data_IF_639021533308
#
_entry.id   IF_639021533308
#
_cell.length_a   1.000
_cell.length_b   1.000
_cell.length_c   1.000
_cell.angle_alpha   90.00
_cell.angle_beta   90.00
_cell.angle_gamma   90.00
#
_symmetry.space_group_name_H-M   'P 1'
#
loop_
_entity.id
_entity.type
_entity.pdbx_description
1 polymer ?
#
# COMPACT_ATOMS: atom_id res chain seq x y z
N UNK A 1 10.24 16.27 21.88
CA UNK A 1 8.98 15.61 21.13
C UNK A 1 8.64 14.65 22.51
N UNK A 2 7.25 15.30 23.08
CA UNK A 2 7.29 13.84 24.14
C UNK A 2 6.85 12.52 23.65
N UNK A 3 6.56 11.36 24.64
CA UNK A 3 6.51 10.22 24.36
C UNK A 3 5.42 10.11 23.26
N UNK A 4 4.47 10.31 24.09
CA UNK A 4 3.04 10.86 23.32
C UNK A 4 3.07 11.33 21.78
N UNK A 5 3.76 12.35 21.47
CA UNK A 5 4.08 12.44 19.99
C UNK A 5 4.06 11.79 18.93
N UNK A 6 5.45 11.25 19.99
CA UNK A 6 6.10 9.91 19.17
C UNK A 6 5.05 8.45 18.77
N UNK A 7 3.87 8.82 19.31
CA UNK A 7 2.96 7.69 19.54
C UNK A 7 1.97 8.08 18.09
N UNK A 8 1.41 9.11 18.21
CA UNK A 8 0.65 9.85 17.44
C UNK A 8 1.59 9.91 15.96
N UNK A 9 2.44 10.05 16.18
CA UNK A 9 3.25 9.94 14.35
C UNK A 9 2.95 8.50 14.08
N UNK A 10 3.36 7.22 14.61
CA UNK A 10 2.82 6.30 14.27
C UNK A 10 1.52 6.08 14.10
N UNK A 11 0.77 6.04 14.92
CA UNK A 11 -0.78 6.18 14.78
C UNK A 11 -1.30 6.94 13.44
N UNK A 12 -0.70 8.12 13.07
CA UNK A 12 -1.30 8.41 12.03
C UNK A 12 -0.93 8.32 10.62
N UNK A 13 0.44 7.29 10.86
CA UNK A 13 1.01 6.10 9.41
C UNK A 13 -0.04 5.40 9.38
N UNK A 14 -0.07 4.44 10.74
CA UNK A 14 -1.05 3.58 10.46
C UNK A 14 -2.67 4.06 9.96
N UNK A 15 -2.91 4.46 10.13
CA UNK A 15 -4.08 5.71 9.86
C UNK A 15 -4.44 6.21 8.28
N UNK A 16 -3.22 6.02 7.48
CA UNK A 16 -2.77 6.35 6.17
C UNK A 16 -2.59 5.19 5.57
N UNK A 17 -1.73 3.84 6.11
CA UNK A 17 -2.04 2.56 5.29
C UNK A 17 -3.26 2.06 5.60
N UNK A 18 -4.40 2.45 6.49
CA UNK A 18 -5.82 1.58 6.61
C UNK A 18 -6.68 2.33 5.47
N UNK A 19 -5.99 3.70 5.01
CA UNK A 19 -6.92 4.55 3.96
C UNK A 19 -6.09 3.53 2.56
N UNK A 20 -5.14 3.63 2.20
CA UNK A 20 -4.17 2.69 1.32
C UNK A 20 -5.29 1.62 1.10
N UNK A 21 -4.93 0.55 2.34
CA UNK A 21 -5.60 -0.86 2.04
C UNK A 21 -7.08 -0.40 1.92
N UNK A 22 -8.20 0.58 2.22
CA UNK A 22 -9.35 0.32 1.67
C UNK A 22 -9.45 0.92 0.21
N UNK A 23 -8.48 2.08 -0.21
CA UNK A 23 -8.41 2.07 -1.94
C UNK A 23 -8.22 0.80 -2.60
N UNK A 24 -7.06 0.20 -2.17
CA UNK A 24 -6.62 -0.88 -3.06
C UNK A 24 -7.56 -2.07 -2.97
N UNK A 25 -8.45 -1.89 -1.75
CA UNK A 25 -9.47 -3.20 -1.82
C UNK A 25 -10.72 -2.77 -2.91
N UNK A 26 -11.27 -1.66 -3.28
CA UNK A 26 -11.94 -0.91 -3.99
C UNK A 26 -11.40 -0.77 -5.17
N UNK A 27 -10.33 -0.55 -5.59
CA UNK A 27 -9.47 -0.58 -6.75
C UNK A 27 -9.38 0.93 -6.76
N UNK A 28 -9.25 1.68 -5.96
CA UNK A 28 -9.13 3.14 -6.49
C UNK A 28 -7.83 3.84 -6.58
N UNK A 29 -7.17 3.44 -7.66
CA UNK A 29 -5.39 3.09 -7.61
C UNK A 29 -5.08 4.40 -7.78
N UNK A 30 -5.96 5.65 -8.21
CA UNK A 30 -5.39 7.04 -7.92
C UNK A 30 -5.51 7.50 -6.95
N UNK A 31 -6.57 7.12 -6.08
CA UNK A 31 -6.30 7.43 -4.44
C UNK A 31 -5.45 7.25 -4.10
N UNK A 32 -4.95 5.73 -3.93
CA UNK A 32 -4.01 4.58 -3.86
C UNK A 32 -2.63 4.90 -3.83
N UNK A 33 -2.14 5.97 -4.85
CA UNK A 33 -1.20 6.39 -5.41
C UNK A 33 -0.98 8.03 -4.43
N UNK A 34 -2.30 8.56 -4.18
CA UNK A 34 -1.53 9.83 -3.75
C UNK A 34 -1.64 9.79 -2.21
N UNK A 35 -2.35 8.94 -1.81
CA UNK A 35 -2.02 8.25 -0.07
C UNK A 35 -0.41 7.84 -0.14
N UNK A 36 0.31 7.05 -0.77
CA UNK A 36 1.21 6.50 -0.48
C UNK A 36 2.58 7.79 -0.47
N UNK A 37 2.12 8.98 -1.18
CA UNK A 37 2.85 9.65 -1.69
C UNK A 37 2.94 10.42 0.04
N UNK A 38 1.64 10.88 0.80
CA UNK A 38 1.35 11.10 1.52
C UNK A 38 2.14 10.47 2.42
N UNK A 39 2.05 9.08 2.95
CA UNK A 39 2.24 8.06 3.63
C UNK A 39 3.88 8.41 3.67
N UNK A 40 4.83 8.61 2.27
CA UNK A 40 6.37 8.12 2.33
C UNK A 40 6.74 9.62 3.15
N UNK A 41 6.00 10.91 2.78
CA UNK A 41 6.37 11.93 3.65
C UNK A 41 5.83 11.83 5.04
N UNK A 42 5.19 11.12 5.80
CA UNK A 42 5.03 11.38 7.34
C UNK A 42 6.25 9.99 7.85
N UNK A 43 6.32 9.05 7.12
CA UNK A 43 7.35 7.92 7.44
C UNK A 43 9.01 9.14 7.35
N UNK A 44 8.99 9.65 6.34
CA UNK A 44 10.34 10.65 6.35
C UNK A 44 10.32 11.47 7.60
N UNK A 45 9.31 12.00 7.87
CA UNK A 45 9.17 12.92 9.18
C UNK A 45 9.15 11.73 10.48
N UNK A 46 8.94 10.39 10.77
CA UNK A 46 8.87 9.88 12.01
C UNK A 46 10.12 9.26 11.76
N UNK A 47 11.42 9.17 10.55
CA UNK A 47 12.40 8.65 10.55
C UNK A 47 13.18 9.57 11.07
N UNK A 48 13.05 11.37 11.18
CA UNK A 48 13.69 12.45 11.79
C UNK A 48 13.04 12.79 13.18
N UNK A 49 12.29 11.90 13.68
CA UNK A 49 11.72 12.23 15.12
C UNK A 49 12.77 11.07 16.02
N UNK A 50 13.21 11.79 16.47
CA UNK A 50 14.33 11.16 17.70
C UNK A 50 13.64 11.53 18.79
N UNK A 51 12.85 10.38 19.91
CA UNK A 51 12.73 10.63 21.31
C UNK A 51 14.08 11.21 21.95
N UNK A 52 13.77 12.29 22.60
CA UNK A 52 14.85 13.20 23.78
C UNK A 52 15.41 12.03 24.95
N UNK A 53 14.71 10.36 24.88
CA UNK A 53 15.26 9.65 25.42
C UNK A 53 14.33 8.23 25.04
N UNK A 54 15.11 7.01 25.74
CA UNK A 54 14.31 6.03 25.55
C UNK A 54 12.72 6.12 25.93
N UNK A 55 11.97 5.54 25.30
CA UNK A 55 10.42 5.27 25.67
C UNK A 55 9.98 4.55 26.81
N UNK A 56 9.11 4.80 27.71
CA UNK A 56 9.04 3.70 28.65
C UNK A 56 8.26 2.91 28.21
N UNK A 57 8.13 1.17 28.93
CA UNK A 57 7.63 0.36 28.53
C UNK A 57 6.19 0.41 27.88
N UNK A 58 5.14 1.63 28.30
CA UNK A 58 4.24 1.12 27.71
C UNK A 58 3.99 1.40 26.29
N UNK A 59 4.45 2.67 25.77
CA UNK A 59 4.56 3.39 25.01
C UNK A 59 5.62 2.54 23.61
N UNK A 60 6.53 1.49 23.84
CA UNK A 60 6.78 0.70 23.19
C UNK A 60 6.59 -0.38 22.63
N UNK A 61 5.42 -1.10 23.81
CA UNK A 61 5.04 -2.20 23.26
C UNK A 61 3.59 -1.38 22.73
N UNK A 62 2.94 0.02 22.80
CA UNK A 62 2.06 0.62 21.69
C UNK A 62 2.82 0.79 20.41
N UNK A 63 3.66 1.23 20.20
CA UNK A 63 4.74 1.41 19.05
C UNK A 63 4.79 0.22 18.06
N UNK A 64 5.01 -0.85 18.87
CA UNK A 64 5.38 -2.50 18.60
C UNK A 64 3.49 -2.70 17.61
N UNK A 65 2.89 -2.69 18.62
CA UNK A 65 1.54 -2.97 17.81
C UNK A 65 1.29 -2.56 16.62
N UNK A 66 1.26 -1.07 16.40
CA UNK A 66 0.76 0.17 15.31
C UNK A 66 2.47 -0.33 14.19
N UNK A 67 3.44 -1.08 14.47
CA UNK A 67 4.24 -1.24 13.44
C UNK A 67 3.86 -2.41 12.78
N UNK A 68 3.34 -3.56 13.52
CA UNK A 68 2.61 -4.70 13.38
C UNK A 68 1.16 -5.03 12.53
N UNK A 69 0.60 -3.59 12.50
CA UNK A 69 -0.74 -3.45 11.90
C UNK A 69 0.04 -2.45 10.74
N UNK A 70 0.62 -1.72 10.38
CA UNK A 70 1.12 -1.30 8.99
C UNK A 70 1.90 -2.19 8.41
N UNK A 71 2.46 -3.20 8.76
CA UNK A 71 3.28 -4.12 7.91
C UNK A 71 2.23 -5.05 7.81
N UNK A 72 1.32 -5.52 8.30
CA UNK A 72 0.16 -6.33 7.52
C UNK A 72 -1.14 -5.50 6.78
N UNK A 73 -1.30 -4.15 6.71
CA UNK A 73 -1.47 -3.61 5.90
C UNK A 73 -0.73 -3.94 4.56
N UNK A 74 0.49 -3.31 4.55
CA UNK A 74 1.62 -3.22 3.39
C UNK A 74 1.39 -4.31 2.84
N UNK A 75 1.33 -6.15 3.67
CA UNK A 75 1.36 -6.96 2.75
C UNK A 75 0.57 -7.51 1.96
N UNK A 76 -1.31 -7.02 2.73
CA UNK A 76 -2.23 -6.95 2.14
C UNK A 76 -2.34 -6.16 0.27
N UNK A 77 -1.79 -4.89 0.96
CA UNK A 77 -1.80 -4.24 -0.15
C UNK A 77 -0.90 -4.54 -1.46
N UNK A 78 0.03 -5.08 -1.02
CA UNK A 78 1.05 -5.93 -2.33
C UNK A 78 0.06 -7.17 -2.74
N UNK A 79 -0.55 -7.80 -1.75
CA UNK A 79 -0.86 -8.87 -2.63
C UNK A 79 -1.96 -9.10 -3.76
N UNK A 80 -2.89 -7.60 -2.85
CA UNK A 80 -3.79 -7.23 -3.85
C UNK A 80 -3.64 -6.38 -5.58
N UNK A 81 -2.37 -5.52 -5.41
CA UNK A 81 -1.70 -5.08 -6.26
C UNK A 81 -1.27 -5.63 -7.35
N UNK A 82 -0.73 -6.85 -6.63
CA UNK A 82 0.06 -8.25 -7.38
C UNK A 82 -1.06 -8.90 -8.09
N UNK A 83 -2.38 -9.11 -7.50
CA UNK A 83 -3.17 -9.71 -8.50
C UNK A 83 -4.21 -9.23 -9.16
N UNK A 84 -3.82 -8.07 -9.30
CA UNK A 84 -5.05 -7.47 -10.38
C UNK A 84 -4.23 -6.87 -11.17
N UNK A 85 -2.61 -7.05 -11.08
CA UNK A 85 -1.87 -6.98 -12.09
C UNK A 85 -1.57 -8.02 -13.01
N UNK A 86 -1.58 -9.30 -12.27
CA UNK A 86 -1.58 -10.50 -13.26
C UNK A 86 -2.85 -10.54 -14.09
N UNK A 87 -3.99 -10.46 -13.34
CA UNK A 87 -5.04 -10.00 -14.31
C UNK A 87 -5.43 -9.14 -15.26
N UNK A 88 -4.22 -8.00 -15.10
CA UNK A 88 -5.04 -7.00 -16.65
C UNK A 88 -4.10 -7.63 -17.56
N UNK A 89 -3.00 -8.52 -17.27
CA UNK A 89 -1.39 -9.33 -18.12
C UNK A 89 -2.30 -10.50 -19.01
N UNK A 90 -3.20 -11.03 -18.02
CA UNK A 90 -4.33 -12.34 -18.67
C UNK A 90 -5.17 -11.69 -19.73
N UNK A 91 -5.92 -10.36 -19.47
CA UNK A 91 -6.62 -9.67 -20.62
C UNK A 91 -6.16 -9.20 -21.66
N UNK A 92 -4.68 -8.58 -21.55
CA UNK A 92 -4.05 -7.90 -22.70
C UNK A 92 -3.93 -9.35 -23.61
N UNK A 93 -2.90 -10.25 -22.67
CA UNK A 93 -2.32 -11.25 -23.50
C UNK A 93 -3.39 -12.28 -24.02
N UNK A 94 -5.30 -12.26 -23.88
CA UNK A 94 -6.38 -12.91 -24.06
C UNK A 94 -6.65 -11.90 -25.83
N UNK A 95 -6.96 -10.46 -25.44
CA UNK A 95 -6.99 -9.50 -26.43
C UNK A 95 -5.75 -9.68 -28.02
N UNK A 96 -4.75 -9.86 -27.35
CA UNK A 96 -3.77 -10.04 -28.40
C UNK A 96 -4.11 -11.53 -29.16
N UNK A 97 -4.17 -12.98 -28.63
CA UNK A 97 -4.38 -14.08 -29.25
C UNK A 97 -6.12 -13.92 -30.33
N UNK A 98 -7.31 -13.33 -29.42
CA UNK A 98 -8.17 -13.26 -30.85
C UNK A 98 -8.11 -12.21 -31.61
N UNK A 99 -7.20 -11.35 -31.83
CA UNK A 99 -6.86 -10.58 -33.24
C UNK A 99 -5.68 -11.52 -34.09
N UNK A 100 -4.76 -12.28 -33.56
CA UNK A 100 -4.24 -13.11 -34.09
C UNK A 100 -5.44 -14.21 -35.08
N UNK A 101 -6.22 -14.70 -34.42
CA UNK A 101 -7.30 -15.78 -34.54
C UNK A 101 -7.87 -15.20 -36.01
N UNK A 102 -8.35 -13.92 -35.43
CA UNK A 102 -9.40 -13.42 -36.67
C UNK A 102 -8.60 -12.78 -38.29
N UNK A 103 -7.23 -12.17 -37.67
CA UNK A 103 -6.51 -11.90 -38.79
C UNK A 103 -5.86 -13.10 -39.45
N UNK A 104 -6.18 -14.53 -39.17
CA UNK A 104 -6.01 -15.66 -40.25
C UNK A 104 -7.20 -15.98 -40.24
N UNK A 105 -8.01 -16.28 -40.01
CA UNK A 105 -9.22 -16.80 -40.77
C UNK A 105 -9.89 -15.74 -41.88
N UNK A 106 -9.28 -14.14 -41.75
CA UNK A 106 -9.77 -13.65 -43.12
C UNK A 106 -8.95 -13.48 -44.05
N UNK A 107 -7.54 -14.03 -43.75
CA UNK A 107 -6.61 -14.39 -45.04
C UNK A 107 -6.82 -15.64 -45.85
N UNK A 108 -7.80 -16.44 -44.97
CA UNK A 108 -7.88 -17.76 -45.61
C UNK A 108 -9.71 -17.90 -46.96
N UNK A 109 -10.01 -16.70 -46.81
CA UNK A 109 -11.41 -16.19 -47.68
C UNK A 109 -10.93 -15.58 -48.78
#
# INVERSE_FOLDING_TARGET
MECDEIIGLYEHVAALTDQMLAAARSGEWDELTALESDCARQVEMLRKAQPPGPLPPEAREQKVRILQKILADDREIRSLTETWMNRLSELMNSTGTERKLASAYSQTG
#
